data_IF_854261610022
#
_entry.id   IF_854261610022
#
_cell.length_a   1.000
_cell.length_b   1.000
_cell.length_c   1.000
_cell.angle_alpha   90.00
_cell.angle_beta   90.00
_cell.angle_gamma   90.00
#
_symmetry.space_group_name_H-M   'P 1'
#
loop_
_entity.id
_entity.type
_entity.pdbx_description
1 polymer ?
#
# COMPACT_ATOMS: atom_id res chain seq x y z
N UNK A 1 17.91 -62.17 -17.41
CA UNK A 1 17.49 -63.30 -16.44
C UNK A 1 16.07 -63.00 -16.27
N UNK A 2 15.24 -62.56 -17.55
CA UNK A 2 13.42 -62.89 -17.43
C UNK A 2 13.27 -64.04 -18.71
N UNK A 3 14.11 -64.25 -19.53
CA UNK A 3 13.87 -65.58 -20.43
C UNK A 3 13.90 -66.85 -19.61
N UNK A 4 14.40 -67.00 -18.62
CA UNK A 4 14.24 -68.43 -17.90
C UNK A 4 13.45 -68.55 -16.96
N UNK A 5 12.58 -67.91 -16.67
CA UNK A 5 11.14 -68.15 -15.92
C UNK A 5 10.05 -68.80 -16.57
N UNK A 6 9.86 -68.27 -17.93
CA UNK A 6 9.09 -68.73 -18.75
C UNK A 6 8.77 -70.16 -19.17
N UNK A 7 10.19 -70.84 -19.55
CA UNK A 7 10.59 -72.40 -19.74
C UNK A 7 9.92 -72.81 -18.90
N UNK A 8 10.32 -73.19 -17.36
CA UNK A 8 9.62 -74.18 -16.31
C UNK A 8 8.25 -73.72 -16.36
N UNK A 9 7.79 -72.74 -16.77
CA UNK A 9 5.87 -73.30 -16.43
C UNK A 9 5.65 -73.56 -17.87
N UNK A 10 5.97 -73.89 -19.09
CA UNK A 10 5.82 -74.32 -19.76
C UNK A 10 6.01 -76.01 -20.58
N UNK A 11 6.18 -76.43 -19.18
CA UNK A 11 7.26 -77.96 -19.74
C UNK A 11 6.44 -79.11 -18.47
N UNK A 12 5.32 -78.45 -17.88
CA UNK A 12 4.56 -79.17 -16.76
C UNK A 12 2.72 -79.65 -17.25
N UNK A 13 2.41 -78.61 -18.53
CA UNK A 13 0.92 -79.40 -18.58
C UNK A 13 1.20 -80.33 -20.35
N UNK A 14 1.89 -80.84 -20.56
CA UNK A 14 2.08 -81.68 -21.66
C UNK A 14 2.22 -83.30 -21.37
N UNK A 15 1.80 -83.80 -20.60
CA UNK A 15 1.80 -85.36 -19.91
C UNK A 15 0.50 -85.56 -19.23
N UNK A 16 -0.54 -85.66 -20.43
CA UNK A 16 -1.64 -86.01 -20.28
C UNK A 16 -2.33 -86.32 -21.66
N UNK A 17 -2.67 -87.75 -21.72
CA UNK A 17 -2.88 -88.21 -23.44
C UNK A 17 -4.55 -87.96 -23.40
N UNK A 18 -4.72 -87.13 -24.56
CA UNK A 18 -6.30 -86.84 -25.07
C UNK A 18 -6.03 -85.69 -25.80
N UNK A 19 -6.77 -85.87 -26.74
CA UNK A 19 -7.01 -84.90 -28.14
C UNK A 19 -6.01 -84.41 -28.82
N UNK A 20 -5.34 -85.20 -29.62
CA UNK A 20 -5.32 -85.29 -31.27
C UNK A 20 -6.38 -83.86 -31.86
N UNK A 21 -6.03 -83.56 -33.21
CA UNK A 21 -7.03 -82.62 -34.20
C UNK A 21 -7.39 -80.81 -33.64
N UNK A 22 -7.02 -80.33 -34.15
CA UNK A 22 -6.87 -79.87 -35.44
C UNK A 22 -5.87 -78.77 -35.75
N UNK A 23 -5.10 -79.00 -37.14
CA UNK A 23 -4.27 -78.20 -37.26
C UNK A 23 -5.20 -77.57 -38.61
N UNK A 24 -5.19 -76.07 -39.31
CA UNK A 24 -5.83 -75.31 -40.22
C UNK A 24 -7.29 -74.34 -39.94
N UNK A 25 -7.49 -73.76 -39.53
CA UNK A 25 -8.12 -72.53 -39.87
C UNK A 25 -7.74 -71.37 -39.74
N UNK A 26 -7.02 -70.88 -41.37
CA UNK A 26 -6.86 -69.52 -41.31
C UNK A 26 -6.76 -67.93 -40.87
N UNK A 27 -5.53 -67.86 -40.99
CA UNK A 27 -4.79 -66.38 -40.52
C UNK A 27 -6.10 -65.39 -41.08
N UNK A 28 -7.00 -64.98 -41.02
CA UNK A 28 -7.45 -63.25 -41.19
C UNK A 28 -6.91 -62.53 -40.30
N UNK A 29 -6.21 -61.45 -40.34
CA UNK A 29 -6.10 -60.30 -39.35
C UNK A 29 -7.05 -59.54 -39.16
N UNK A 30 -7.83 -59.27 -37.91
CA UNK A 30 -8.72 -59.01 -37.27
C UNK A 30 -8.26 -57.51 -37.91
N UNK A 31 -9.47 -57.38 -38.81
CA UNK A 31 -9.49 -55.59 -38.89
C UNK A 31 -9.98 -55.19 -37.51
N UNK A 32 -8.91 -54.63 -37.28
CA UNK A 32 -9.16 -53.30 -36.08
C UNK A 32 -10.57 -52.37 -36.12
N UNK A 33 -11.52 -52.19 -35.24
CA UNK A 33 -12.55 -51.74 -35.61
C UNK A 33 -12.14 -50.10 -35.74
N UNK A 34 -12.67 -49.73 -37.14
CA UNK A 34 -12.50 -48.32 -37.33
C UNK A 34 -13.00 -47.15 -36.33
N UNK A 35 -13.71 -48.05 -35.66
CA UNK A 35 -14.89 -47.07 -34.55
C UNK A 35 -14.15 -46.88 -33.08
N UNK A 36 -13.00 -47.70 -32.75
CA UNK A 36 -12.11 -47.26 -32.18
C UNK A 36 -10.99 -45.79 -31.94
N UNK A 37 -10.98 -45.89 -33.09
CA UNK A 37 -9.55 -44.43 -32.89
C UNK A 37 -10.22 -43.09 -33.82
N UNK A 38 -11.79 -43.24 -33.72
CA UNK A 38 -12.88 -41.81 -34.03
C UNK A 38 -12.87 -41.67 -32.57
N UNK A 39 -12.88 -42.58 -31.45
CA UNK A 39 -13.37 -42.45 -30.03
C UNK A 39 -12.58 -41.71 -29.32
N UNK A 40 -11.00 -41.90 -29.58
CA UNK A 40 -9.54 -41.77 -29.09
C UNK A 40 -9.32 -40.08 -29.41
N UNK A 41 -9.53 -40.07 -30.96
CA UNK A 41 -9.46 -38.92 -31.75
C UNK A 41 -10.18 -37.64 -30.80
N UNK A 42 -11.59 -38.20 -30.92
CA UNK A 42 -12.70 -37.24 -30.02
C UNK A 42 -12.23 -36.64 -28.85
N UNK A 43 -11.70 -37.72 -28.26
CA UNK A 43 -11.29 -37.16 -26.45
C UNK A 43 -9.91 -36.22 -26.02
N UNK A 44 -9.10 -36.89 -27.43
CA UNK A 44 -7.48 -35.87 -27.30
C UNK A 44 -8.17 -34.32 -28.30
N UNK A 45 -9.02 -34.20 -28.96
CA UNK A 45 -9.62 -32.76 -29.34
C UNK A 45 -10.49 -32.31 -28.28
N UNK A 46 -11.15 -32.82 -27.52
CA UNK A 46 -12.09 -31.88 -26.09
C UNK A 46 -11.10 -31.58 -25.18
N UNK A 47 -10.32 -32.42 -25.07
CA UNK A 47 -8.69 -32.03 -23.85
C UNK A 47 -8.04 -31.08 -24.14
N UNK A 48 -7.79 -30.64 -25.47
CA UNK A 48 -6.78 -29.40 -26.30
C UNK A 48 -7.97 -28.58 -26.60
N UNK A 49 -9.32 -28.45 -26.54
CA UNK A 49 -10.13 -27.43 -26.40
C UNK A 49 -10.34 -26.72 -24.70
N UNK A 50 -10.59 -27.71 -23.94
CA UNK A 50 -10.45 -27.24 -22.39
C UNK A 50 -9.20 -26.40 -21.87
N UNK A 51 -8.30 -27.08 -22.67
CA UNK A 51 -6.63 -26.60 -22.34
C UNK A 51 -6.41 -25.45 -23.04
N UNK A 52 -6.73 -24.98 -24.31
CA UNK A 52 -7.23 -23.61 -24.96
C UNK A 52 -7.73 -22.50 -24.24
N UNK A 53 -9.05 -23.16 -23.59
CA UNK A 53 -9.95 -22.12 -22.54
C UNK A 53 -9.57 -21.85 -21.47
N UNK A 54 -8.72 -22.74 -20.81
CA UNK A 54 -8.07 -22.82 -19.59
C UNK A 54 -6.67 -21.80 -19.60
N UNK A 55 -6.06 -22.24 -20.75
CA UNK A 55 -5.35 -21.09 -21.49
C UNK A 55 -4.99 -19.76 -21.69
N UNK A 56 -6.33 -19.26 -22.25
CA UNK A 56 -7.09 -18.50 -22.81
C UNK A 56 -7.40 -17.44 -21.64
N UNK A 57 -7.76 -18.29 -20.59
CA UNK A 57 -8.23 -17.80 -18.80
C UNK A 57 -7.39 -17.36 -17.99
N UNK A 58 -6.15 -17.72 -18.27
CA UNK A 58 -5.13 -17.81 -17.20
C UNK A 58 -4.50 -16.65 -18.52
N UNK A 59 -4.25 -16.05 -19.47
CA UNK A 59 -3.80 -15.13 -19.94
C UNK A 59 -4.59 -13.80 -19.41
N UNK A 60 -5.87 -13.83 -19.58
CA UNK A 60 -6.63 -12.91 -19.01
C UNK A 60 -6.21 -12.68 -17.61
N UNK A 61 -6.02 -13.35 -16.77
CA UNK A 61 -5.63 -13.18 -14.89
C UNK A 61 -4.42 -12.57 -15.14
N UNK A 62 -3.49 -12.88 -16.12
CA UNK A 62 -2.48 -13.02 -16.04
C UNK A 62 -2.35 -10.64 -16.18
N UNK A 63 -3.03 -11.03 -17.16
CA UNK A 63 -3.39 -9.49 -17.49
C UNK A 63 -3.60 -8.27 -16.92
N UNK A 64 -5.17 -8.80 -16.50
CA UNK A 64 -5.80 -8.28 -14.92
C UNK A 64 -4.55 -7.81 -13.67
N UNK A 65 -4.02 -8.78 -13.54
CA UNK A 65 -3.20 -8.70 -12.38
C UNK A 65 -2.16 -7.79 -12.66
N UNK A 66 -1.45 -7.69 -13.96
CA UNK A 66 -0.49 -6.27 -13.76
C UNK A 66 -1.14 -5.39 -14.43
N UNK A 67 -2.23 -5.21 -15.10
CA UNK A 67 -3.13 -3.78 -14.82
C UNK A 67 -3.48 -3.45 -13.13
N UNK A 68 -3.91 -3.98 -12.20
CA UNK A 68 -4.10 -4.00 -10.83
C UNK A 68 -2.84 -3.45 -10.45
N UNK A 69 -1.17 -4.24 -10.51
CA UNK A 69 -0.29 -3.94 -10.23
C UNK A 69 0.15 -2.56 -10.68
N UNK A 70 -0.03 -1.92 -11.78
CA UNK A 70 0.37 -0.49 -11.83
C UNK A 70 -0.78 0.04 -11.43
N UNK A 71 -1.81 -0.05 -11.42
CA UNK A 71 -2.98 0.74 -10.66
C UNK A 71 -2.68 0.92 -9.41
N UNK A 72 -2.17 0.04 -8.38
CA UNK A 72 -1.83 -0.40 -7.05
C UNK A 72 -0.83 0.69 -6.94
N UNK A 73 0.53 0.80 -7.77
CA UNK A 73 1.95 1.36 -7.77
C UNK A 73 1.21 3.18 -7.58
N UNK A 74 0.36 3.69 -8.85
CA UNK A 74 0.14 4.79 -8.77
C UNK A 74 -0.71 5.25 -7.50
N UNK A 75 -1.69 4.11 -7.17
CA UNK A 75 -1.75 4.45 -5.78
C UNK A 75 -1.03 5.04 -4.96
N UNK A 76 -0.03 3.78 -4.93
CA UNK A 76 0.73 4.23 -3.44
C UNK A 76 1.02 5.59 -3.54
N UNK A 77 2.19 5.76 -4.62
CA UNK A 77 2.66 6.86 -5.01
C UNK A 77 1.66 8.38 -4.93
N UNK A 78 0.75 8.42 -5.51
CA UNK A 78 -0.30 9.46 -5.04
C UNK A 78 -0.57 9.30 -3.50
N UNK A 79 -0.71 8.51 -2.64
CA UNK A 79 -0.95 8.34 -0.97
C UNK A 79 0.49 8.74 -0.56
N UNK A 80 1.63 8.32 -1.30
CA UNK A 80 2.67 9.31 -0.78
C UNK A 80 2.56 10.59 -1.66
N UNK A 81 2.30 11.33 -2.10
CA UNK A 81 2.63 12.90 -2.62
C UNK A 81 1.26 13.42 -1.69
N UNK A 82 0.17 13.26 -1.65
CA UNK A 82 -0.75 13.48 -0.48
C UNK A 82 0.06 13.57 0.98
N UNK A 83 0.95 12.48 1.71
CA UNK A 83 1.32 13.01 2.90
C UNK A 83 2.05 13.72 2.87
N UNK A 84 3.17 14.03 2.05
CA UNK A 84 4.14 14.67 1.84
C UNK A 84 3.90 16.38 2.16
N UNK A 85 2.69 16.49 1.14
CA UNK A 85 1.62 17.76 1.07
C UNK A 85 1.04 17.86 2.70
N UNK A 86 0.67 17.05 3.21
CA UNK A 86 -0.19 17.16 4.37
C UNK A 86 1.03 17.74 6.11
N UNK A 87 2.29 16.67 5.81
CA UNK A 87 3.31 17.66 6.19
C UNK A 87 3.82 18.60 6.06
N UNK A 88 3.92 19.20 4.76
CA UNK A 88 4.50 20.33 4.47
C UNK A 88 3.45 21.52 5.63
N UNK A 89 2.07 21.17 5.25
CA UNK A 89 0.52 21.92 5.38
C UNK A 89 1.11 22.01 7.22
N UNK A 90 1.51 20.78 7.59
CA UNK A 90 1.23 20.60 8.88
C UNK A 90 2.29 21.77 9.94
N UNK A 91 3.37 21.40 9.11
CA UNK A 91 4.66 22.78 9.26
C UNK A 91 4.26 24.23 9.42
N UNK A 92 3.83 24.77 8.10
CA UNK A 92 3.39 25.66 8.09
C UNK A 92 2.18 26.29 9.09
N UNK A 93 1.40 25.54 9.49
CA UNK A 93 0.49 25.42 10.23
C UNK A 93 1.32 25.62 11.93
N UNK A 94 1.88 24.87 12.18
CA UNK A 94 2.93 25.40 13.37
C UNK A 94 3.65 26.62 13.52
N UNK A 95 4.23 26.52 12.20
CA UNK A 95 5.04 27.97 12.09
C UNK A 95 4.23 29.11 12.40
N UNK A 96 2.96 29.78 11.35
CA UNK A 96 1.94 30.52 11.76
C UNK A 96 1.31 30.62 13.19
N UNK A 97 1.08 29.73 14.36
CA UNK A 97 0.87 29.59 15.47
C UNK A 97 1.54 29.83 16.36
N UNK A 98 2.68 30.07 15.97
CA UNK A 98 3.83 30.65 16.49
C UNK A 98 4.58 31.84 16.36
N UNK A 99 4.24 32.47 15.13
CA UNK A 99 3.89 34.04 14.82
C UNK A 99 2.86 34.59 15.28
N UNK A 100 1.57 33.96 15.15
CA UNK A 100 0.55 34.71 15.76
C UNK A 100 0.47 34.82 17.25
N UNK A 101 0.82 33.93 18.26
CA UNK A 101 1.25 34.32 19.32
C UNK A 101 2.24 34.97 19.30
N UNK A 102 3.23 35.30 18.63
CA UNK A 102 4.22 36.13 19.06
C UNK A 102 3.78 37.74 18.79
N UNK A 103 2.77 37.76 17.62
CA UNK A 103 2.33 39.17 17.08
C UNK A 103 0.98 39.12 18.79
N UNK A 104 0.18 38.54 18.56
CA UNK A 104 -0.64 38.69 19.89
C UNK A 104 -0.24 39.18 21.17
N UNK A 105 0.98 38.15 21.43
CA UNK A 105 1.84 39.07 22.89
C UNK A 105 2.09 40.60 23.13
N UNK A 106 2.47 40.77 21.44
CA UNK A 106 3.13 41.87 21.27
C UNK A 106 2.28 43.13 21.15
N UNK A 107 0.82 43.12 20.43
CA UNK A 107 -0.49 43.50 20.46
C UNK A 107 -0.82 44.02 21.73
N UNK A 108 -1.00 43.08 22.47
CA UNK A 108 -1.41 42.80 23.50
C UNK A 108 -0.03 43.83 24.75
N UNK A 109 0.78 44.08 25.09
CA UNK A 109 1.33 44.47 25.22
C UNK A 109 1.76 45.99 24.88
N UNK A 110 1.59 46.84 23.32
CA UNK A 110 1.28 47.53 22.77
C UNK A 110 -0.13 48.42 23.47
N UNK A 111 -1.47 47.61 23.43
CA UNK A 111 -2.61 48.05 24.20
C UNK A 111 -2.42 48.37 26.19
N UNK A 112 -1.52 47.45 26.67
CA UNK A 112 -1.57 47.94 27.51
C UNK A 112 -0.35 49.17 28.07
N UNK A 113 0.50 49.43 26.89
CA UNK A 113 1.65 50.44 27.15
C UNK A 113 0.41 52.08 26.80
N UNK A 114 -0.47 51.95 25.48
CA UNK A 114 -1.29 52.87 25.15
C UNK A 114 -2.07 53.11 26.20
N UNK A 115 -3.00 52.58 27.24
CA UNK A 115 -3.77 52.35 28.38
C UNK A 115 -2.73 53.02 29.32
N UNK A 116 -1.76 52.67 29.79
CA UNK A 116 -0.84 53.48 30.61
C UNK A 116 -0.97 54.74 30.45
N UNK A 117 -0.30 55.07 28.99
CA UNK A 117 0.22 56.38 28.42
C UNK A 117 -1.55 57.58 28.65
N UNK A 118 -2.47 57.00 27.99
CA UNK A 118 -3.83 57.56 28.40
C UNK A 118 -4.30 57.97 29.61
N UNK A 119 -4.07 56.44 30.98
CA UNK A 119 -4.43 57.14 32.48
C UNK A 119 -3.36 57.79 32.78
N UNK A 120 -1.98 58.09 32.09
CA UNK A 120 -1.08 59.47 32.29
C UNK A 120 -1.72 61.08 32.22
N UNK A 121 -2.02 61.00 31.05
CA UNK A 121 -2.87 62.15 30.58
C UNK A 121 -3.94 62.47 31.15
N UNK A 122 -4.75 61.62 31.64
CA UNK A 122 -5.92 62.10 32.24
C UNK A 122 -5.42 62.34 33.74
N UNK A 123 -4.51 61.57 34.44
CA UNK A 123 -4.19 61.92 35.79
C UNK A 123 -3.47 63.54 35.55
N UNK A 124 -3.18 63.77 34.26
CA UNK A 124 -2.36 65.33 34.42
C UNK A 124 -3.37 66.11 34.35
N UNK A 125 -4.42 66.06 33.10
CA UNK A 125 -5.27 66.76 33.08
C UNK A 125 -6.44 66.75 34.60
N UNK A 126 -6.42 66.16 35.38
CA UNK A 126 -7.09 65.75 36.97
C UNK A 126 -6.07 66.52 37.58
N UNK A 127 -4.93 67.39 37.63
CA UNK A 127 -3.80 67.83 38.17
C UNK A 127 -3.42 66.57 39.47
N UNK A 128 -3.94 65.48 38.74
CA UNK A 128 -3.34 64.53 39.49
C UNK A 128 -1.72 63.66 39.61
N UNK A 129 -0.96 64.92 39.86
CA UNK A 129 0.47 64.68 39.46
C UNK A 129 1.09 63.75 40.51
N UNK A 130 1.18 63.20 41.28
CA UNK A 130 1.60 62.13 42.33
C UNK A 130 1.42 60.49 41.33
N UNK A 131 -0.29 60.48 41.01
CA UNK A 131 -0.41 59.33 40.49
C UNK A 131 0.12 59.38 38.54
N UNK A 132 -0.05 60.65 38.12
CA UNK A 132 0.85 60.86 36.55
C UNK A 132 2.36 60.06 36.94
N UNK A 133 3.37 60.60 38.45
CA UNK A 133 4.28 60.26 38.11
C UNK A 133 4.17 58.40 39.02
N UNK A 134 3.31 58.21 39.54
CA UNK A 134 3.10 56.34 39.60
C UNK A 134 3.13 55.53 38.61
N UNK A 135 2.31 56.19 37.71
CA UNK A 135 2.02 55.63 35.98
C UNK A 135 3.04 55.33 35.48
N UNK A 136 3.79 56.91 35.10
CA UNK A 136 4.85 57.02 34.57
C UNK A 136 6.40 56.15 34.99
N UNK A 137 5.88 55.62 36.05
CA UNK A 137 6.93 54.52 36.54
C UNK A 137 6.99 52.90 36.38
N UNK A 138 5.37 52.87 36.49
CA UNK A 138 5.10 51.91 36.02
C UNK A 138 5.50 51.32 34.32
N UNK A 139 4.78 52.43 33.87
CA UNK A 139 5.44 52.11 32.69
C UNK A 139 7.03 51.68 31.90
N UNK A 140 7.25 53.05 32.41
CA UNK A 140 8.88 52.44 32.37
C UNK A 140 9.48 51.17 32.59
N UNK A 141 9.24 50.87 33.80
CA UNK A 141 9.14 49.25 34.52
C UNK A 141 9.12 48.46 33.43
N UNK A 142 7.52 48.29 32.90
CA UNK A 142 7.05 47.38 32.33
C UNK A 142 7.36 47.36 30.87
N UNK A 143 8.19 48.63 30.55
CA UNK A 143 9.07 48.50 29.22
C UNK A 143 10.12 48.02 29.34
N UNK A 144 11.31 48.11 30.68
CA UNK A 144 12.05 48.03 30.88
C UNK A 144 12.13 45.97 30.70
N UNK A 145 11.15 45.69 31.43
CA UNK A 145 11.11 43.87 31.91
C UNK A 145 11.07 43.53 30.48
N UNK A 146 10.30 44.20 29.83
CA UNK A 146 10.30 43.33 28.03
C UNK A 146 11.44 43.45 27.15
N UNK A 147 12.38 44.12 27.25
CA UNK A 147 14.08 44.27 26.63
C UNK A 147 14.62 43.30 27.16
N UNK A 148 14.47 42.63 28.66
CA UNK A 148 15.06 41.28 28.73
C UNK A 148 14.51 40.22 28.14
N UNK A 149 13.17 40.41 28.00
CA UNK A 149 12.42 39.16 27.32
C UNK A 149 12.98 38.95 25.94
N UNK A 150 12.94 40.04 25.53
CA UNK A 150 13.50 39.97 24.04
C UNK A 150 15.01 39.06 23.44
N UNK A 151 15.89 39.53 24.29
CA UNK A 151 17.11 38.95 24.40
C UNK A 151 17.12 37.66 24.47
N UNK A 152 16.30 37.28 25.30
CA UNK A 152 16.72 35.46 25.83
C UNK A 152 16.25 34.82 24.95
N UNK A 153 15.39 35.19 23.86
CA UNK A 153 14.03 34.11 22.52
C UNK A 153 14.76 34.08 21.42
N UNK A 154 16.13 35.03 21.25
CA UNK A 154 17.46 34.83 19.56
C UNK A 154 18.33 34.57 20.46
N UNK A 155 18.39 33.04 20.38
CA UNK A 155 20.14 32.86 20.84
C UNK A 155 20.69 32.93 18.79
N UNK A 156 21.63 33.55 18.62
CA UNK A 156 22.84 33.76 18.08
C UNK A 156 22.93 32.49 17.13
#
# INVERSE_FOLDING_TARGET
MYAAVYKVFWEEKNNTPGIKIMHNVFWRPLALPKDLHRRTLGIGRLKRKRLKKLNNAMRRVRSDMEEISDEQKKIRDGQRQVREKFEAIELECEQLRKETKLIMQQSQNTQIRLAFMFQILKARENQEFDKAAKLTVALRELIAGKNQQKHAQMPI
#
